data_IF_902350849176
#
_entry.id   IF_902350849176
#
_cell.length_a   1.000
_cell.length_b   1.000
_cell.length_c   1.000
_cell.angle_alpha   90.00
_cell.angle_beta   90.00
_cell.angle_gamma   90.00
#
_symmetry.space_group_name_H-M   'P 1'
#
loop_
_entity.id
_entity.type
_entity.pdbx_description
1 polymer ?
#
# COMPACT_ATOMS: atom_id res chain seq x y z
N UNK A 1 39.04 7.76 3.29
CA UNK A 1 38.05 8.30 3.17
C UNK A 1 36.60 7.02 2.68
N UNK A 2 37.12 6.41 0.84
CA UNK A 2 36.67 5.96 0.63
C UNK A 2 36.32 4.45 1.32
N UNK A 3 37.58 3.74 2.34
CA UNK A 3 37.49 2.98 2.50
C UNK A 3 36.31 2.71 3.78
N UNK A 4 36.36 4.02 4.78
CA UNK A 4 35.44 4.18 5.97
C UNK A 4 34.14 4.43 5.65
N UNK A 5 33.75 5.23 3.97
CA UNK A 5 32.68 5.23 3.66
C UNK A 5 31.80 3.62 3.47
N UNK A 6 32.85 2.51 2.48
CA UNK A 6 32.41 1.71 2.26
C UNK A 6 32.19 0.64 3.74
N UNK A 7 32.68 0.69 4.91
CA UNK A 7 32.76 0.10 6.46
C UNK A 7 31.68 0.42 7.00
N UNK A 8 31.47 2.20 6.00
CA UNK A 8 29.97 2.72 7.20
C UNK A 8 28.52 2.13 6.63
N UNK A 9 28.87 1.92 5.32
CA UNK A 9 27.44 1.29 4.38
C UNK A 9 27.42 -0.37 4.69
N UNK A 10 27.93 -0.84 4.83
CA UNK A 10 28.08 -2.55 5.24
C UNK A 10 27.92 -2.38 7.44
N UNK A 11 28.15 -1.58 8.37
CA UNK A 11 28.08 -1.54 9.02
C UNK A 11 26.31 -1.31 9.23
N UNK A 12 25.72 0.01 8.47
CA UNK A 12 24.61 0.59 8.06
C UNK A 12 23.74 -0.41 7.85
N UNK A 13 24.20 -1.45 6.70
CA UNK A 13 22.80 -2.97 6.17
C UNK A 13 23.11 -4.07 7.70
N UNK A 14 24.50 -4.00 8.35
CA UNK A 14 24.12 -4.60 9.56
C UNK A 14 23.43 -4.35 10.19
N UNK A 15 23.30 -2.88 10.69
CA UNK A 15 22.31 -2.22 11.92
C UNK A 15 20.62 -2.59 11.26
N UNK A 16 20.45 -2.76 10.35
CA UNK A 16 18.70 -2.70 9.42
C UNK A 16 18.45 -3.96 9.99
N UNK A 17 19.45 -5.80 9.98
CA UNK A 17 18.81 -6.50 10.81
C UNK A 17 19.07 -6.37 12.05
N UNK A 18 19.39 -5.46 12.66
CA UNK A 18 19.28 -5.12 14.32
C UNK A 18 17.96 -4.39 14.55
N UNK A 19 17.62 -3.74 13.52
CA UNK A 19 16.36 -3.05 13.58
C UNK A 19 14.80 -3.52 14.17
N UNK A 20 13.93 -3.41 15.55
CA UNK A 20 12.61 -4.23 15.31
C UNK A 20 11.83 -4.06 14.35
N UNK A 21 11.60 -3.24 13.71
CA UNK A 21 10.76 -2.79 12.44
C UNK A 21 10.64 -4.17 11.19
N UNK A 22 12.16 -4.45 11.57
CA UNK A 22 12.30 -5.20 10.15
C UNK A 22 11.47 -6.51 10.25
N UNK A 23 11.62 -7.10 11.74
CA UNK A 23 10.69 -7.88 12.32
C UNK A 23 8.88 -7.90 11.97
N UNK A 24 9.11 -6.96 12.75
CA UNK A 24 7.56 -6.45 12.85
C UNK A 24 7.25 -6.88 11.52
N UNK A 25 7.50 -5.93 10.79
CA UNK A 25 6.89 -5.79 9.36
C UNK A 25 6.49 -6.98 9.01
N UNK A 26 7.31 -8.44 8.74
CA UNK A 26 6.99 -9.40 8.74
C UNK A 26 6.09 -9.86 9.23
N UNK A 27 5.79 -9.99 10.68
CA UNK A 27 5.02 -10.45 11.45
C UNK A 27 3.91 -9.64 11.14
N UNK A 28 3.63 -8.28 10.74
CA UNK A 28 2.81 -7.56 10.39
C UNK A 28 1.85 -8.51 9.05
N UNK A 29 2.47 -8.49 8.15
CA UNK A 29 2.82 -8.96 6.94
C UNK A 29 2.08 -10.11 7.19
N UNK A 30 2.10 -11.30 7.71
CA UNK A 30 1.37 -12.66 8.60
C UNK A 30 0.34 -12.11 8.93
N UNK A 31 -0.25 -11.50 9.61
CA UNK A 31 -0.84 -11.67 10.60
C UNK A 31 -2.00 -10.61 9.44
N UNK A 32 -1.66 -9.42 8.86
CA UNK A 32 -2.87 -8.97 8.01
C UNK A 32 -3.48 -10.03 6.62
N UNK A 33 -2.18 -10.93 6.22
CA UNK A 33 -2.91 -12.24 5.09
C UNK A 33 -3.43 -12.60 6.03
N UNK A 34 -2.95 -13.33 7.06
CA UNK A 34 -4.42 -14.67 8.01
C UNK A 34 -5.47 -13.81 8.26
N UNK A 35 -5.46 -12.70 8.47
CA UNK A 35 -7.02 -11.68 8.75
C UNK A 35 -7.78 -11.74 7.10
N UNK A 36 -6.97 -11.54 6.40
CA UNK A 36 -7.17 -11.70 4.65
C UNK A 36 -8.09 -12.95 4.09
N UNK A 37 -7.29 -14.03 4.55
CA UNK A 37 -7.51 -15.66 4.18
C UNK A 37 -8.83 -15.50 4.72
N UNK A 38 -8.85 -15.37 6.39
CA UNK A 38 -10.16 -16.05 7.41
C UNK A 38 -11.39 -15.46 6.54
N UNK A 39 -11.61 -13.86 6.24
CA UNK A 39 -12.28 -12.77 5.28
C UNK A 39 -12.64 -13.36 4.10
N UNK A 40 -11.81 -14.18 2.77
CA UNK A 40 -11.76 -14.96 1.94
C UNK A 40 -12.72 -16.19 2.20
N UNK A 41 -12.08 -16.84 2.71
CA UNK A 41 -13.28 -18.53 3.25
C UNK A 41 -14.32 -18.11 3.48
N UNK A 42 -14.34 -16.88 4.43
CA UNK A 42 -15.89 -16.48 5.25
C UNK A 42 -17.00 -16.11 3.92
N UNK A 43 -16.56 -15.49 2.75
CA UNK A 43 -17.52 -14.60 2.00
C UNK A 43 -17.36 -15.68 0.64
N UNK A 44 -16.58 -16.37 0.29
CA UNK A 44 -15.94 -16.88 -0.84
C UNK A 44 -15.81 -18.26 -0.83
N UNK A 45 -16.16 -19.54 0.50
CA UNK A 45 -15.85 -20.41 0.49
C UNK A 45 -14.39 -21.05 0.29
N UNK A 46 -13.56 -20.21 -0.11
CA UNK A 46 -12.07 -20.66 -0.49
C UNK A 46 -11.06 -19.43 -0.35
N UNK A 47 -9.71 -19.93 -0.44
CA UNK A 47 -8.48 -19.01 0.19
C UNK A 47 -8.58 -18.44 -1.88
N UNK A 48 -7.98 -17.04 -1.94
CA UNK A 48 -8.18 -16.10 -3.52
C UNK A 48 -6.46 -16.08 -3.14
N UNK A 49 -6.08 -15.47 -2.38
CA UNK A 49 -4.52 -14.90 -2.30
C UNK A 49 -3.65 -15.44 -1.33
N UNK A 50 -2.56 -15.67 -1.55
CA UNK A 50 -1.43 -16.29 -0.50
C UNK A 50 -1.59 -15.04 0.48
N UNK A 51 -1.04 -15.82 1.60
CA UNK A 51 -0.19 -14.94 3.15
C UNK A 51 0.32 -13.62 2.50
N UNK A 52 0.91 -13.43 1.57
CA UNK A 52 1.99 -12.75 1.46
C UNK A 52 1.85 -11.59 0.19
N UNK A 53 0.39 -11.34 -0.34
CA UNK A 53 -0.16 -11.11 -1.01
C UNK A 53 -0.18 -9.26 -1.05
N UNK A 54 0.02 -9.02 0.07
CA UNK A 54 -0.12 -7.45 0.30
C UNK A 54 1.18 -6.63 -0.09
N UNK A 55 2.29 -7.62 0.18
CA UNK A 55 3.79 -7.48 -0.55
C UNK A 55 4.38 -8.11 -1.55
N UNK A 56 3.49 -9.02 -2.36
CA UNK A 56 3.95 -9.20 -3.63
C UNK A 56 3.74 -8.17 -4.76
N UNK A 57 5.31 -7.91 -5.20
CA UNK A 57 5.00 -6.84 -6.15
C UNK A 57 5.91 -5.75 -5.86
N UNK A 58 5.81 -5.40 -4.39
CA UNK A 58 6.36 -4.29 -4.22
C UNK A 58 7.72 -4.00 -3.69
N UNK A 59 8.65 -5.43 -3.45
CA UNK A 59 9.76 -5.10 -3.33
C UNK A 59 10.82 -4.39 -4.30
N UNK A 60 10.62 -4.78 -5.39
CA UNK A 60 11.57 -4.34 -6.15
C UNK A 60 11.30 -2.36 -6.49
N UNK A 61 10.35 -1.95 -5.64
CA UNK A 61 10.03 -0.62 -6.03
C UNK A 61 10.38 -0.10 -4.98
N UNK A 62 10.04 -0.61 -3.39
CA UNK A 62 10.96 -0.37 -2.80
C UNK A 62 12.68 -0.47 -2.57
N UNK A 63 13.70 -0.86 -3.26
CA UNK A 63 14.69 -0.92 -3.16
C UNK A 63 14.93 0.10 -4.15
N UNK A 64 14.34 0.50 -5.36
CA UNK A 64 14.68 1.50 -6.40
C UNK A 64 14.17 2.69 -4.94
N UNK A 65 13.34 3.14 -4.66
CA UNK A 65 12.98 4.42 -3.48
C UNK A 65 14.03 4.45 -2.72
N UNK A 66 13.96 3.47 -2.12
CA UNK A 66 15.38 3.22 -1.05
C UNK A 66 16.62 3.85 -1.20
N UNK A 67 17.10 3.53 -2.59
CA UNK A 67 17.96 3.82 -3.12
C UNK A 67 18.06 5.36 -3.56
N UNK A 68 17.17 6.06 -4.57
CA UNK A 68 17.03 7.32 -4.68
C UNK A 68 16.44 8.04 -3.53
N UNK A 69 15.56 7.73 -2.45
CA UNK A 69 15.51 8.54 -0.91
C UNK A 69 17.18 8.58 -0.14
N UNK A 70 18.07 7.35 -0.74
CA UNK A 70 19.09 7.53 0.16
C UNK A 70 20.02 8.74 -0.45
N UNK A 71 20.33 8.31 -2.01
CA UNK A 71 20.90 9.31 -2.61
C UNK A 71 20.59 11.05 -2.42
N UNK A 72 19.27 10.99 -2.00
CA UNK A 72 18.76 12.46 -1.65
C UNK A 72 18.74 12.57 -0.51
N UNK A 73 18.66 12.27 0.47
CA UNK A 73 19.03 12.20 2.10
C UNK A 73 20.51 12.52 2.56
N UNK A 74 21.28 11.13 1.73
CA UNK A 74 22.93 11.28 2.15
C UNK A 74 23.55 12.96 1.08
N UNK A 75 22.63 12.95 -0.19
CA UNK A 75 23.72 14.23 -0.74
C UNK A 75 23.10 15.57 -0.43
N UNK A 76 22.07 15.48 0.36
CA UNK A 76 21.64 16.54 1.16
C UNK A 76 21.89 16.89 2.63
N UNK A 77 22.75 15.94 3.20
CA UNK A 77 23.26 15.43 4.40
C UNK A 77 22.49 15.75 5.02
N UNK A 78 21.33 14.79 5.24
CA UNK A 78 20.01 14.80 6.44
C UNK A 78 20.44 14.25 7.50
N UNK A 79 20.27 14.49 8.75
CA UNK A 79 21.14 14.38 9.92
C UNK A 79 19.60 14.17 10.74
N UNK A 80 19.48 12.72 10.74
CA UNK A 80 18.32 12.51 12.01
C UNK A 80 19.00 12.14 13.23
N UNK A 81 18.05 12.30 14.64
CA UNK A 81 18.31 11.90 15.56
C UNK A 81 18.21 10.19 15.95
N UNK A 82 18.98 10.07 16.65
CA UNK A 82 18.36 8.33 17.13
C UNK A 82 17.34 8.08 17.89
N UNK A 83 16.48 9.49 18.45
CA UNK A 83 15.67 9.64 19.18
C UNK A 83 14.44 9.80 18.43
N UNK A 84 14.55 10.36 17.34
CA UNK A 84 13.69 10.76 16.16
C UNK A 84 13.38 9.40 15.67
N UNK A 85 14.55 8.13 15.43
CA UNK A 85 14.37 7.14 14.52
C UNK A 85 13.46 6.08 15.47
N UNK A 86 13.97 6.07 16.83
CA UNK A 86 13.22 5.31 17.74
C UNK A 86 11.56 5.73 17.72
N UNK A 87 11.37 7.35 18.04
CA UNK A 87 9.90 7.35 18.24
C UNK A 87 9.31 7.42 16.64
N UNK A 88 9.86 7.46 16.05
CA UNK A 88 8.70 7.03 14.25
C UNK A 88 9.07 5.51 14.36
N UNK A 89 9.72 4.64 14.65
CA UNK A 89 10.05 3.20 14.61
C UNK A 89 8.53 3.08 15.60
N UNK A 90 8.65 3.23 16.92
CA UNK A 90 7.06 3.45 17.91
C UNK A 90 6.04 3.61 17.29
N UNK A 91 6.00 4.82 16.94
CA UNK A 91 4.60 5.59 16.31
C UNK A 91 4.29 4.48 15.11
N UNK A 92 4.83 3.93 14.30
CA UNK A 92 5.11 3.01 13.32
C UNK A 92 4.70 1.76 14.05
N UNK A 93 4.63 1.52 14.83
CA UNK A 93 4.18 0.36 15.25
C UNK A 93 2.91 0.34 15.70
N UNK A 94 2.72 1.46 16.60
CA UNK A 94 1.42 1.55 17.11
C UNK A 94 0.32 1.65 16.28
N UNK A 95 0.51 2.97 15.81
CA UNK A 95 -0.12 2.73 14.23
C UNK A 95 -0.92 1.28 13.46
N UNK A 96 -0.10 0.94 13.12
CA UNK A 96 0.02 -1.07 12.85
C UNK A 96 -0.70 -1.89 13.08
N UNK A 97 -0.64 -1.26 15.01
CA UNK A 97 -1.68 -2.39 15.69
C UNK A 97 -2.98 -2.45 15.50
N UNK A 98 -3.63 -1.20 14.60
CA UNK A 98 -4.82 -1.16 14.60
C UNK A 98 -4.95 -1.67 13.28
N UNK A 99 -4.45 -2.72 12.09
CA UNK A 99 -4.42 -3.17 11.42
C UNK A 99 -4.92 -2.77 10.22
N UNK A 100 -4.89 -1.44 9.88
CA UNK A 100 -5.64 -0.73 9.42
C UNK A 100 -4.28 0.00 8.41
N UNK A 101 -4.06 -0.50 6.88
CA UNK A 101 -2.64 -0.23 6.31
C UNK A 101 -2.63 1.36 5.69
N UNK A 102 -3.88 1.92 5.91
CA UNK A 102 -3.90 3.18 5.89
C UNK A 102 -3.06 3.89 6.83
N UNK A 103 -3.48 3.87 8.10
CA UNK A 103 -2.69 4.55 9.15
C UNK A 103 -0.98 4.61 8.87
N UNK A 104 -0.31 3.36 7.56
CA UNK A 104 0.81 3.75 7.85
C UNK A 104 1.10 4.21 6.88
N UNK A 105 0.33 4.78 6.03
CA UNK A 105 0.98 6.13 5.08
C UNK A 105 1.83 6.93 6.00
N UNK A 106 3.12 7.43 4.75
CA UNK A 106 3.85 8.58 5.98
C UNK A 106 3.66 9.77 6.25
N UNK A 107 2.36 10.23 5.92
CA UNK A 107 0.98 11.11 6.21
C UNK A 107 1.10 11.14 7.65
N UNK A 108 0.67 9.88 8.48
CA UNK A 108 0.39 9.74 9.46
C UNK A 108 1.61 9.31 10.62
N UNK A 109 2.43 8.60 9.67
CA UNK A 109 3.53 7.80 10.71
C UNK A 109 4.45 8.95 10.63
N UNK A 110 5.05 9.88 9.86
CA UNK A 110 5.87 10.89 9.98
C UNK A 110 4.95 11.81 10.71
N UNK A 111 3.99 12.51 10.09
CA UNK A 111 3.22 13.55 10.73
C UNK A 111 2.96 13.76 12.28
N UNK A 112 2.47 12.39 12.49
CA UNK A 112 2.25 12.16 13.83
C UNK A 112 3.45 12.43 14.71
N UNK A 113 4.80 11.49 14.18
CA UNK A 113 5.77 11.84 14.55
C UNK A 113 6.36 13.78 14.53
N UNK A 114 6.58 13.79 13.96
CA UNK A 114 6.55 15.57 13.84
C UNK A 114 5.88 16.23 14.89
N UNK A 115 4.26 16.07 14.73
CA UNK A 115 3.37 16.77 15.66
C UNK A 115 3.66 16.78 16.96
N UNK A 116 4.58 14.95 17.56
CA UNK A 116 4.61 14.69 18.70
C UNK A 116 6.24 15.36 18.95
N UNK A 117 7.42 15.50 18.49
CA UNK A 117 8.46 16.17 18.56
C UNK A 117 8.21 17.27 18.91
N UNK A 118 7.17 18.44 18.10
CA UNK A 118 7.26 19.81 18.39
C UNK A 118 6.26 19.89 19.57
N UNK A 119 5.03 18.98 19.88
CA UNK A 119 4.40 19.33 21.63
C UNK A 119 5.36 18.63 22.23
N UNK A 120 6.46 17.73 22.23
CA UNK A 120 7.20 16.99 23.15
C UNK A 120 7.77 18.52 24.05
N UNK A 121 8.18 19.08 23.94
CA UNK A 121 8.42 19.94 25.07
C UNK A 121 7.76 20.66 25.60
N UNK A 122 6.67 21.19 24.99
CA UNK A 122 5.73 21.73 25.89
C UNK A 122 4.91 20.74 27.56
N UNK A 123 4.91 19.57 26.76
CA UNK A 123 4.03 18.75 27.22
C UNK A 123 4.96 17.81 28.77
N UNK A 124 6.29 17.47 28.16
CA UNK A 124 7.12 17.24 29.25
C UNK A 124 7.96 17.98 30.07
N UNK A 125 7.58 19.59 29.95
CA UNK A 125 8.21 20.62 30.78
C UNK A 125 8.00 20.29 32.32
N UNK A 126 6.16 19.71 32.70
CA UNK A 126 5.89 19.46 33.99
C UNK A 126 6.27 17.89 34.36
N UNK A 127 6.95 17.45 33.53
CA UNK A 127 6.78 15.89 34.18
C UNK A 127 8.50 15.76 34.35
N UNK A 128 8.75 14.49 36.02
CA UNK A 128 10.04 14.28 36.19
C UNK A 128 10.68 13.21 35.48
N UNK A 129 9.95 12.21 34.61
CA UNK A 129 9.83 10.98 34.24
C UNK A 129 10.80 10.58 33.46
N UNK A 130 10.62 11.79 32.63
CA UNK A 130 11.03 11.65 31.13
C UNK A 130 12.36 12.48 30.48
N UNK A 131 13.88 12.09 30.92
CA UNK A 131 14.80 13.30 30.45
C UNK A 131 14.35 14.41 29.14
N UNK A 132 14.16 15.22 29.10
CA UNK A 132 13.91 16.26 28.17
C UNK A 132 15.10 16.20 27.00
N UNK A 133 16.39 15.94 27.49
CA UNK A 133 17.28 15.73 26.32
C UNK A 133 17.17 14.64 24.99
N UNK A 134 16.66 13.79 25.29
CA UNK A 134 15.53 12.55 24.82
C UNK A 134 15.19 13.16 22.88
N UNK A 135 14.50 14.33 23.23
CA UNK A 135 13.35 15.19 22.48
C UNK A 135 13.97 16.37 21.70
N UNK A 136 15.12 16.98 22.09
CA UNK A 136 15.44 18.29 22.09
C UNK A 136 15.75 18.58 20.61
N UNK A 137 16.60 16.93 20.28
CA UNK A 137 17.43 16.90 18.64
C UNK A 137 17.24 16.95 17.25
N UNK A 138 15.90 16.95 17.25
CA UNK A 138 15.00 17.37 16.33
C UNK A 138 15.35 17.84 15.12
N UNK A 139 15.52 17.20 14.12
CA UNK A 139 14.98 17.97 12.66
C UNK A 139 14.60 18.60 11.69
N UNK A 140 13.43 18.99 12.10
CA UNK A 140 11.88 19.44 11.44
C UNK A 140 12.11 19.66 10.09
N UNK A 141 13.26 20.11 9.69
CA UNK A 141 13.18 20.36 7.74
C UNK A 141 13.27 19.17 7.45
N UNK A 142 14.81 18.11 8.23
CA UNK A 142 14.93 16.99 7.35
C UNK A 142 13.61 16.05 7.38
N UNK A 143 13.21 16.00 8.32
CA UNK A 143 11.56 15.07 9.18
C UNK A 143 10.64 15.76 7.93
N UNK A 144 10.19 16.69 7.25
CA UNK A 144 9.67 17.43 6.42
C UNK A 144 9.86 17.28 5.48
N UNK A 145 10.98 16.74 4.75
CA UNK A 145 11.90 16.17 3.72
C UNK A 145 11.71 15.11 3.13
N UNK A 146 11.96 14.31 4.21
CA UNK A 146 11.68 12.62 4.41
C UNK A 146 9.92 12.24 4.23
N UNK A 147 9.15 13.06 4.84
CA UNK A 147 7.60 12.90 4.37
C UNK A 147 7.14 13.13 2.96
N UNK A 148 7.46 14.36 2.35
CA UNK A 148 7.54 15.10 0.97
C UNK A 148 8.12 13.84 -0.10
N UNK A 149 8.98 13.29 0.52
CA UNK A 149 9.60 12.24 -0.53
C UNK A 149 9.02 10.83 -0.72
N UNK A 150 8.45 10.57 0.61
CA UNK A 150 7.95 9.45 1.17
C UNK A 150 6.46 9.21 0.64
N UNK A 151 5.67 10.88 0.38
CA UNK A 151 4.17 10.46 0.03
C UNK A 151 4.45 10.71 -1.60
N UNK A 152 5.81 11.06 -1.96
CA UNK A 152 5.74 10.95 -3.51
C UNK A 152 5.93 9.44 -3.91
N UNK A 153 6.78 8.30 -3.10
CA UNK A 153 6.96 7.47 -3.26
C UNK A 153 5.87 6.28 -2.95
N UNK A 154 4.76 6.79 -1.92
CA UNK A 154 3.45 6.12 -1.87
C UNK A 154 2.87 6.45 -3.19
N UNK A 155 2.41 7.71 -3.53
CA UNK A 155 1.96 8.01 -5.08
C UNK A 155 2.44 6.97 -6.21
N UNK A 156 3.54 6.66 -6.32
CA UNK A 156 4.04 5.99 -7.38
C UNK A 156 3.93 4.50 -7.36
N UNK A 157 3.90 3.60 -5.95
CA UNK A 157 3.28 2.29 -5.76
C UNK A 157 1.54 2.49 -5.60
N UNK A 158 1.13 3.30 -5.46
CA UNK A 158 -0.32 3.30 -5.07
C UNK A 158 -0.66 2.85 -7.27
N UNK A 159 0.27 3.95 -7.88
CA UNK A 159 -0.25 3.36 -9.27
C UNK A 159 0.36 2.20 -10.25
N UNK A 160 0.99 1.36 -9.27
CA UNK A 160 1.15 -0.05 -9.82
C UNK A 160 0.28 -1.17 -9.21
N UNK A 161 -0.89 -1.03 -9.96
CA UNK A 161 -1.14 -2.45 -9.50
C UNK A 161 -1.30 -2.84 -10.80
N UNK A 162 -1.98 -4.28 -10.44
CA UNK A 162 -2.94 -5.37 -11.58
C UNK A 162 -3.88 -5.09 -11.40
N UNK A 163 -4.44 -5.11 -12.59
CA UNK A 163 -6.44 -5.46 -12.21
C UNK A 163 -6.92 -6.72 -11.19
N UNK A 164 -6.24 -7.67 -11.70
CA UNK A 164 -6.30 -9.24 -10.80
C UNK A 164 -5.37 -8.88 -9.72
N UNK A 165 -4.60 -8.47 -9.44
CA UNK A 165 -4.12 -7.99 -7.67
C UNK A 165 -4.59 -7.32 -6.90
N UNK A 166 -5.66 -6.94 -7.12
CA UNK A 166 -6.35 -6.31 -5.82
C UNK A 166 -7.68 -7.44 -5.10
N UNK A 167 -7.95 -7.40 -3.91
CA UNK A 167 -8.32 -8.03 -3.16
C UNK A 167 -9.79 -7.64 -3.35
N UNK A 168 -10.79 -8.97 -3.84
CA UNK A 168 -12.14 -8.71 -3.00
C UNK A 168 -12.45 -9.00 -2.39
N UNK A 169 -13.43 -8.02 -1.79
CA UNK A 169 -14.54 -8.36 -0.31
C UNK A 169 -16.03 -8.15 -0.73
N UNK A 170 -16.82 -8.38 0.08
CA UNK A 170 -18.66 -8.36 -0.03
C UNK A 170 -19.35 -7.57 0.93
N UNK A 171 -19.67 -6.50 0.58
CA UNK A 171 -20.06 -5.14 1.55
C UNK A 171 -21.96 -5.71 1.03
N UNK A 172 -22.56 -5.21 2.45
CA UNK A 172 -24.36 -5.07 2.14
C UNK A 172 -24.77 -3.83 1.14
N UNK A 173 -24.91 -3.79 0.30
CA UNK A 173 -25.27 -2.66 -0.34
C UNK A 173 -26.53 -1.62 0.43
N UNK A 174 -26.90 -0.56 -0.02
CA UNK A 174 -27.70 0.50 0.85
C UNK A 174 -29.16 -0.24 0.51
N UNK A 175 -29.66 -1.17 -0.74
CA UNK A 175 -30.77 -1.64 -0.91
C UNK A 175 -31.03 -3.07 -0.18
N UNK A 176 -29.99 -3.42 1.08
CA UNK A 176 -30.14 -4.62 1.48
C UNK A 176 -29.56 -5.93 0.79
N UNK A 177 -29.00 -5.38 -0.77
CA UNK A 177 -28.24 -6.58 -1.65
C UNK A 177 -26.74 -6.92 -1.78
N UNK A 178 -26.02 -7.81 -1.13
CA UNK A 178 -24.84 -7.98 -1.43
C UNK A 178 -24.36 -7.18 -2.59
N UNK A 179 -23.03 -6.39 -2.64
CA UNK A 179 -22.29 -6.15 -3.61
C UNK A 179 -20.91 -6.50 -3.30
N UNK A 180 -20.57 -6.84 -5.04
CA UNK A 180 -18.94 -6.91 -4.69
C UNK A 180 -18.11 -5.70 -4.18
N UNK A 181 -17.11 -5.71 -3.65
CA UNK A 181 -15.89 -4.64 -3.59
C UNK A 181 -14.70 -4.95 -3.64
N UNK A 182 -14.06 -3.94 -4.10
CA UNK A 182 -12.43 -4.12 -4.07
C UNK A 182 -11.78 -3.00 -3.08
N UNK A 183 -10.52 -4.04 -2.64
CA UNK A 183 -9.84 -3.68 -2.07
C UNK A 183 -8.24 -3.53 -2.75
N UNK A 184 -7.79 -2.10 -2.93
CA UNK A 184 -6.56 -1.42 -3.38
C UNK A 184 -5.45 -1.26 -2.25
N UNK A 185 -4.86 -2.39 -2.18
CA UNK A 185 -4.28 -2.90 -0.56
C UNK A 185 -3.29 -3.18 -0.74
N UNK A 186 -2.00 -2.65 -0.43
CA UNK A 186 -0.91 -3.21 0.03
C UNK A 186 0.25 -2.63 0.60
N UNK A 187 1.37 -3.11 1.22
CA UNK A 187 2.33 -3.14 2.25
C UNK A 187 3.42 -3.54 1.67
N UNK A 188 4.43 -2.32 2.09
CA UNK A 188 6.19 -2.23 1.41
C UNK A 188 7.31 -1.88 2.80
N UNK A 189 8.20 -2.36 2.58
CA UNK A 189 9.36 -1.79 3.52
C UNK A 189 11.00 -0.98 2.30
N UNK A 190 10.08 -0.03 2.63
CA UNK A 190 11.61 1.10 2.17
C UNK A 190 12.98 1.05 2.97
N UNK A 191 13.36 0.21 2.48
CA UNK A 191 15.61 0.36 3.47
C UNK A 191 15.97 1.37 2.94
N UNK A 192 16.24 2.39 3.36
CA UNK A 192 17.04 4.28 3.12
C UNK A 192 18.41 4.49 3.87
N UNK A 193 18.91 5.08 3.71
CA UNK A 193 20.30 5.37 4.30
C UNK A 193 20.04 6.81 4.96
N UNK A 194 20.41 6.69 5.98
CA UNK A 194 20.41 8.23 6.89
C UNK A 194 21.76 8.79 7.82
N UNK A 195 22.01 9.74 7.86
CA UNK A 195 22.98 10.16 8.62
C UNK A 195 22.48 10.64 10.47
N UNK A 196 23.51 9.19 11.46
CA UNK A 196 23.51 9.77 12.65
C UNK A 196 24.23 10.83 13.31
N UNK A 197 23.60 11.53 14.12
CA UNK A 197 24.81 12.19 14.31
C UNK A 197 26.06 11.35 15.74
N UNK A 198 26.39 10.40 15.36
CA UNK A 198 27.39 9.48 15.84
C UNK A 198 28.29 8.60 14.99
N UNK A 199 29.45 9.08 14.60
CA UNK A 199 30.20 8.01 13.95
C UNK A 199 31.77 8.62 13.38
N UNK A 200 32.67 8.16 12.73
CA UNK A 200 33.76 8.12 12.06
C UNK A 200 33.48 8.68 11.20
N UNK A 201 32.64 9.20 10.11
CA UNK A 201 32.40 10.19 9.12
C UNK A 201 32.36 11.63 9.32
N UNK A 202 33.50 12.63 9.20
CA UNK A 202 33.70 14.01 8.71
C UNK A 202 33.00 14.45 7.96
N UNK A 203 32.75 15.47 7.92
CA UNK A 203 32.04 16.69 7.34
C UNK A 203 33.07 16.67 5.63
N UNK A 204 32.67 16.42 4.39
CA UNK A 204 33.38 16.25 3.21
C UNK A 204 33.41 17.94 2.46
N UNK A 205 32.35 18.19 2.53
CA UNK A 205 32.38 20.19 2.35
C UNK A 205 32.13 20.85 3.53
N UNK A 206 32.26 21.94 3.47
CA UNK A 206 32.06 23.17 4.11
C UNK A 206 30.29 23.26 4.21
N UNK A 207 29.60 22.96 3.31
CA UNK A 207 28.43 23.04 3.10
C UNK A 207 27.12 21.77 3.15
N UNK A 208 28.46 20.75 3.96
CA UNK A 208 27.44 19.44 3.97
C UNK A 208 28.28 18.59 5.43
N UNK A 209 26.85 18.32 6.50
CA UNK A 209 25.90 18.54 6.09
C UNK A 209 24.67 19.65 6.03
N UNK A 210 24.10 19.66 5.05
CA UNK A 210 23.70 21.10 5.13
C UNK A 210 22.40 21.69 5.73
N UNK A 211 21.79 19.91 6.66
CA UNK A 211 20.85 19.68 7.49
C UNK A 211 21.16 19.27 8.80
N UNK A 212 22.28 19.88 9.20
CA UNK A 212 23.26 19.38 10.08
C UNK A 212 22.24 19.46 11.96
N UNK A 213 22.75 18.21 12.94
CA UNK A 213 21.96 18.62 14.13
C UNK A 213 22.98 18.09 15.28
N UNK A 214 23.63 18.18 16.36
CA UNK A 214 25.11 17.98 16.66
C UNK A 214 26.21 17.96 16.30
N UNK A 215 27.22 17.10 16.78
CA UNK A 215 28.36 17.73 16.49
C UNK A 215 28.64 17.04 14.80
N UNK A 216 29.64 17.10 14.83
CA UNK A 216 30.89 16.96 13.34
C UNK A 216 31.26 15.31 12.62
N UNK A 217 30.68 14.82 13.47
CA UNK A 217 30.65 13.28 13.16
C UNK A 217 29.72 12.12 13.07
N UNK A 218 29.80 11.54 12.22
CA UNK A 218 28.36 11.11 11.69
C UNK A 218 28.49 10.12 11.46
N UNK A 219 27.59 8.70 11.13
CA UNK A 219 27.72 7.56 10.96
C UNK A 219 26.10 6.95 10.06
N UNK A 220 26.37 6.48 9.16
CA UNK A 220 25.71 6.15 7.91
C UNK A 220 24.66 4.65 8.49
N UNK A 221 23.60 5.07 9.00
CA UNK A 221 22.40 3.68 9.30
C UNK A 221 21.31 3.87 8.19
N UNK A 222 21.34 2.18 8.07
CA UNK A 222 20.23 1.96 6.92
C UNK A 222 18.78 2.06 7.47
N UNK A 223 17.59 2.66 7.32
CA UNK A 223 16.66 2.35 7.99
C UNK A 223 15.32 2.08 7.35
N UNK A 224 14.70 1.03 7.59
CA UNK A 224 13.69 0.56 7.09
C UNK A 224 12.18 0.97 7.25
N UNK A 225 11.80 1.30 7.01
CA UNK A 225 10.68 2.42 6.87
C UNK A 225 9.11 1.56 6.06
N UNK A 226 8.34 0.74 7.30
CA UNK A 226 7.24 0.36 6.67
C UNK A 226 5.94 1.85 6.15
N UNK A 227 5.54 1.21 4.99
CA UNK A 227 4.56 2.35 4.48
C UNK A 227 3.72 0.75 3.94
N UNK A 228 2.10 1.72 3.96
CA UNK A 228 0.79 0.54 3.74
C UNK A 228 0.05 1.70 3.17
N UNK A 229 -1.41 0.93 2.69
CA UNK A 229 -2.07 2.04 1.82
C UNK A 229 -3.23 0.72 2.03
N UNK A 230 -4.34 1.26 1.99
CA UNK A 230 -5.84 0.36 1.91
C UNK A 230 -6.91 1.23 1.57
N UNK A 231 -7.89 1.10 0.10
CA UNK A 231 -8.31 2.08 -0.46
C UNK A 231 -9.94 1.05 -1.56
N UNK A 232 -11.25 1.11 -0.45
CA UNK A 232 -11.76 0.19 -1.01
C UNK A 232 -12.32 1.13 -1.93
N UNK A 233 -13.13 0.65 -3.26
CA UNK A 233 -13.64 0.89 -4.43
C UNK A 233 -14.72 -0.32 -4.67
N UNK A 234 -15.68 0.56 -5.05
CA UNK A 234 -17.40 -0.05 -4.78
C UNK A 234 -17.55 0.18 -6.18
N UNK A 235 -18.13 1.40 -7.18
CA UNK A 235 -18.63 1.90 -7.65
C UNK A 235 -18.01 1.94 -9.34
N UNK A 236 -16.41 1.83 -9.74
CA UNK A 236 -16.19 1.69 -10.47
C UNK A 236 -14.82 0.33 -10.30
N UNK A 237 -13.89 -0.11 -11.86
CA UNK A 237 -12.72 -1.18 -12.02
C UNK A 237 -12.01 -0.06 -10.69
N UNK A 238 -11.09 -0.92 -9.98
CA UNK A 238 -9.83 -0.72 -9.34
C UNK A 238 -8.98 0.08 -10.05
N UNK A 239 -8.50 -0.54 -11.41
CA UNK A 239 -7.51 0.60 -12.09
C UNK A 239 -7.79 1.84 -12.52
N UNK A 240 -9.16 2.09 -12.91
CA UNK A 240 -9.55 3.61 -12.90
C UNK A 240 -9.88 4.31 -11.72
N UNK A 241 -10.36 3.42 -10.57
CA UNK A 241 -9.70 3.99 -9.40
C UNK A 241 -8.54 4.60 -8.54
N UNK A 242 -7.24 3.54 -9.06
CA UNK A 242 -6.16 3.86 -8.83
C UNK A 242 -5.31 5.40 -9.15
N UNK A 243 -6.21 5.04 -10.59
CA UNK A 243 -5.15 6.82 -11.88
C UNK A 243 -6.19 8.00 -10.89
N UNK A 244 -7.51 8.16 -10.04
CA UNK A 244 -8.27 9.13 -9.46
C UNK A 244 -7.46 9.01 -8.11
N UNK A 245 -6.67 7.71 -7.11
CA UNK A 245 -6.22 8.09 -6.21
C UNK A 245 -4.54 9.30 -6.54
N UNK A 246 -4.01 8.43 -7.05
CA UNK A 246 -2.46 8.37 -7.61
C UNK A 246 -2.21 9.93 -8.17
N UNK A 247 -2.89 10.38 -8.79
CA UNK A 247 -2.37 11.44 -9.60
C UNK A 247 -2.73 12.86 -8.20
N UNK A 248 -3.55 13.22 -7.29
CA UNK A 248 -3.88 13.89 -6.64
C UNK A 248 -2.50 13.77 -5.74
N UNK A 249 -2.55 12.36 -5.53
CA UNK A 249 -1.43 12.18 -3.90
C UNK A 249 -0.36 12.19 -4.39
N UNK A 250 -0.26 12.40 -6.03
CA UNK A 250 1.30 13.23 -6.77
C UNK A 250 1.48 14.22 -6.45
N UNK A 251 0.27 15.25 -6.80
CA UNK A 251 0.61 16.65 -6.80
C UNK A 251 0.63 17.17 -5.70
N UNK A 252 -0.34 16.60 -4.56
CA UNK A 252 -0.01 16.84 -2.83
C UNK A 252 1.49 16.58 -2.52
N UNK A 253 2.47 15.20 -2.81
CA UNK A 253 3.40 15.31 -2.69
C UNK A 253 4.58 15.92 -3.38
N UNK A 254 4.30 16.41 -4.53
CA UNK A 254 5.18 17.73 -4.91
C UNK A 254 5.11 19.05 -4.29
N UNK A 255 3.56 19.06 -4.28
CA UNK A 255 3.41 20.46 -3.34
C UNK A 255 4.00 20.66 -1.61
N UNK A 256 4.05 19.42 -0.86
CA UNK A 256 4.92 19.16 -0.08
C UNK A 256 6.49 19.43 -0.08
N UNK A 257 6.52 18.80 -1.02
CA UNK A 257 8.38 18.62 -1.25
C UNK A 257 8.55 20.16 -1.67
N UNK A 258 8.00 20.85 -2.06
CA UNK A 258 8.03 22.26 -2.68
C UNK A 258 8.52 23.31 -0.82
N UNK A 259 7.23 22.95 -0.41
CA UNK A 259 7.08 23.51 0.88
C UNK A 259 8.45 22.95 1.88
N UNK A 260 8.68 21.87 2.16
CA UNK A 260 9.73 21.53 2.62
C UNK A 260 11.36 21.83 2.04
N UNK A 261 11.37 22.23 1.09
CA UNK A 261 12.76 22.72 0.49
C UNK A 261 12.65 24.03 1.10
N UNK A 262 11.47 24.47 0.82
CA UNK A 262 11.03 26.58 1.10
C UNK A 262 12.00 26.16 2.49
N UNK A 263 11.03 25.34 3.54
CA UNK A 263 11.82 25.04 4.74
C UNK A 263 13.47 25.19 5.37
N UNK A 264 13.93 24.84 4.23
CA UNK A 264 15.85 25.44 4.03
C UNK A 264 15.62 26.73 4.69
N UNK A 265 15.23 27.79 3.82
CA UNK A 265 15.01 29.09 4.49
C UNK A 265 14.25 29.57 5.33
N UNK A 266 13.37 29.34 5.79
CA UNK A 266 11.75 29.85 6.53
C UNK A 266 11.60 28.46 7.37
N UNK A 267 12.19 28.25 8.52
CA UNK A 267 11.99 26.70 9.84
C UNK A 267 10.35 26.38 9.45
N UNK A 268 9.24 27.92 9.74
CA UNK A 268 7.95 27.54 9.63
C UNK A 268 6.77 26.86 8.26
N UNK A 269 7.88 26.83 7.49
CA UNK A 269 7.40 25.98 6.41
C UNK A 269 7.08 24.59 6.61
N UNK A 270 8.41 23.80 7.39
CA UNK A 270 8.20 22.19 7.64
C UNK A 270 6.79 22.25 8.54
N UNK A 271 6.49 23.02 9.15
CA UNK A 271 4.79 22.40 9.95
C UNK A 271 3.90 22.73 8.98
N UNK A 272 4.38 23.77 8.33
CA UNK A 272 3.12 24.35 6.82
C UNK A 272 2.75 22.73 5.99
N UNK A 273 4.05 22.21 5.76
CA UNK A 273 4.47 20.93 4.87
C UNK A 273 3.55 20.10 5.19
N UNK A 274 3.73 19.42 6.57
CA UNK A 274 3.14 18.42 7.38
C UNK A 274 1.58 18.94 7.36
N UNK A 275 1.23 19.68 7.92
CA UNK A 275 0.04 20.51 7.96
C UNK A 275 -0.88 20.24 6.58
N UNK A 276 -0.38 20.61 5.30
CA UNK A 276 -1.09 20.55 4.19
C UNK A 276 -0.96 19.38 3.58
N UNK A 277 -0.14 18.23 4.02
CA UNK A 277 0.29 17.03 3.64
C UNK A 277 -1.22 16.18 4.12
N UNK A 278 -0.98 16.68 5.59
CA UNK A 278 -2.08 15.67 6.60
C UNK A 278 -3.74 16.32 5.96
N UNK A 279 -3.76 16.93 5.81
CA UNK A 279 -5.36 18.07 5.27
C UNK A 279 -5.80 17.74 3.69
N UNK A 280 -4.25 17.66 2.87
CA UNK A 280 -4.68 17.04 1.73
C UNK A 280 -4.88 15.78 1.73
N UNK A 281 -4.25 15.06 2.24
CA UNK A 281 -4.91 13.40 2.19
C UNK A 281 -6.04 13.04 2.72
N UNK A 282 -6.80 13.85 3.71
CA UNK A 282 -7.47 13.61 4.47
C UNK A 282 -8.97 14.24 3.41
N UNK A 283 -8.42 15.26 2.30
CA UNK A 283 -9.38 15.43 1.87
C UNK A 283 -9.22 15.03 0.29
N UNK A 284 -8.28 14.26 -0.16
CA UNK A 284 -8.42 13.56 -1.16
C UNK A 284 -9.35 12.09 -0.44
N UNK A 285 -8.84 11.59 0.49
CA UNK A 285 -9.66 10.16 0.86
C UNK A 285 -11.57 10.68 1.04
N UNK A 286 -11.75 11.57 1.81
CA UNK A 286 -12.63 12.50 1.67
C UNK A 286 -13.73 12.08 0.01
N UNK A 287 -12.65 13.14 -0.66
CA UNK A 287 -13.45 13.19 -2.06
C UNK A 287 -13.99 12.19 -2.99
N UNK A 288 -12.86 11.09 -2.66
CA UNK A 288 -12.68 9.30 -2.74
C UNK A 288 -14.41 8.98 -2.40
N UNK A 289 -14.33 8.95 -1.27
CA UNK A 289 -15.04 8.09 -0.74
C UNK A 289 -16.86 8.71 -1.17
N UNK A 290 -16.58 9.74 -1.11
CA UNK A 290 -17.94 10.82 -1.37
C UNK A 290 -18.12 10.40 -2.62
N UNK A 291 -17.74 10.48 -3.89
CA UNK A 291 -17.83 10.01 -5.03
C UNK A 291 -17.92 8.12 -5.26
N UNK A 292 -17.30 7.62 -4.89
CA UNK A 292 -17.74 6.04 -4.94
C UNK A 292 -19.37 5.78 -3.98
N UNK A 293 -19.35 6.61 -2.63
CA UNK A 293 -20.37 6.89 -2.18
C UNK A 293 -21.34 7.24 -3.29
N UNK A 294 -21.76 8.04 -4.30
CA UNK A 294 -22.51 8.81 -4.81
C UNK A 294 -22.97 7.78 -6.10
N UNK A 295 -22.26 7.01 -6.62
CA UNK A 295 -22.50 5.95 -7.72
C UNK A 295 -22.99 4.35 -7.59
N UNK A 296 -23.86 4.07 -8.20
CA UNK A 296 -24.39 2.80 -8.15
C UNK A 296 -23.13 1.67 -8.65
N UNK A 297 -23.13 0.79 -7.83
CA UNK A 297 -21.66 -0.19 -7.19
C UNK A 297 -21.64 -1.19 -8.38
N UNK A 298 -20.19 -1.11 -9.30
CA UNK A 298 -19.92 -1.57 -10.39
C UNK A 298 -19.86 -3.15 -10.69
N UNK A 299 -19.78 -3.65 -9.74
CA UNK A 299 -20.10 -5.25 -9.11
C UNK A 299 -21.50 -5.90 -8.62
N UNK A 300 -22.05 -6.01 -9.66
CA UNK A 300 -23.75 -6.14 -9.06
C UNK A 300 -24.12 -7.30 -10.23
N UNK A 301 -25.12 -8.12 -9.26
CA UNK A 301 -25.88 -9.00 -10.23
C UNK A 301 -26.70 -8.75 -11.70
N UNK A 302 -26.26 -8.86 -12.62
CA UNK A 302 -26.79 -8.33 -13.97
C UNK A 302 -27.59 -9.36 -14.60
N UNK A 303 -28.29 -9.15 -15.39
CA UNK A 303 -29.59 -10.05 -15.76
C UNK A 303 -28.89 -10.86 -17.37
N UNK A 304 -27.65 -10.10 -17.99
CA UNK A 304 -26.80 -9.95 -18.75
C UNK A 304 -25.60 -11.04 -18.83
N UNK A 305 -25.67 -11.49 -18.28
CA UNK A 305 -24.16 -12.55 -18.02
C UNK A 305 -24.02 -12.92 -15.95
N UNK A 306 -21.93 -13.28 -16.16
CA UNK A 306 -21.47 -13.46 -15.10
C UNK A 306 -20.40 -12.37 -15.01
N UNK A 307 -20.78 -11.58 -14.24
CA UNK A 307 -19.27 -10.86 -14.06
C UNK A 307 -18.57 -11.35 -12.92
N UNK A 308 -17.04 -11.32 -13.74
CA UNK A 308 -16.33 -11.13 -12.71
C UNK A 308 -15.64 -10.92 -11.59
N UNK A 309 -15.88 -11.29 -10.55
CA UNK A 309 -15.34 -10.42 -9.04
C UNK A 309 -13.97 -10.86 -8.83
N UNK A 310 -13.32 -12.02 -8.86
CA UNK A 310 -11.60 -11.70 -8.64
C UNK A 310 -11.94 -13.39 -9.46
N UNK A 311 -10.32 -13.45 -10.34
CA UNK A 311 -9.59 -14.60 -10.36
C UNK A 311 -8.47 -15.05 -10.07
N UNK A 312 -8.58 -15.96 -9.44
CA UNK A 312 -7.38 -16.93 -8.34
C UNK A 312 -5.96 -17.13 -9.33
N UNK A 313 -5.39 -16.59 -8.58
CA UNK A 313 -3.49 -16.83 -9.11
C UNK A 313 -3.33 -18.13 -9.44
N UNK A 314 -3.24 -18.39 -10.65
CA UNK A 314 -2.36 -19.46 -11.29
C UNK A 314 -3.65 -20.89 -11.35
N UNK A 315 -4.18 -20.22 -11.41
CA UNK A 315 -5.63 -21.06 -12.10
C UNK A 315 -6.43 -20.69 -13.59
N UNK A 316 -7.19 -22.30 -14.07
CA UNK A 316 -7.03 -21.53 -15.89
C UNK A 316 -7.57 -20.23 -16.67
N UNK A 317 -8.41 -19.72 -15.54
CA UNK A 317 -9.00 -18.29 -15.56
C UNK A 317 -7.56 -17.31 -15.57
N UNK A 318 -6.85 -17.47 -14.74
CA UNK A 318 -5.61 -16.71 -15.00
C UNK A 318 -4.66 -16.90 -15.74
N UNK A 319 -4.74 -18.11 -16.38
CA UNK A 319 -3.70 -18.38 -17.31
C UNK A 319 -4.42 -17.91 -18.91
N UNK A 320 -5.88 -17.68 -18.79
CA UNK A 320 -6.45 -17.82 -20.16
C UNK A 320 -6.62 -15.78 -20.21
N UNK A 321 -6.19 -15.17 -18.86
CA UNK A 321 -6.01 -13.89 -19.15
C UNK A 321 -7.29 -13.34 -18.61
N UNK A 322 -8.21 -13.65 -18.28
CA UNK A 322 -9.57 -13.48 -17.67
C UNK A 322 -9.28 -12.66 -16.56
N UNK A 323 -10.01 -11.19 -17.01
CA UNK A 323 -9.56 -9.78 -15.62
C UNK A 323 -10.92 -9.59 -15.03
N UNK A 324 -10.49 -8.95 -13.72
CA UNK A 324 -11.62 -8.58 -12.79
C UNK A 324 -12.50 -7.73 -13.45
N UNK A 325 -13.79 -7.81 -13.45
CA UNK A 325 -14.81 -6.95 -14.15
C UNK A 325 -15.42 -7.20 -15.35
N UNK A 326 -14.83 -8.11 -16.35
CA UNK A 326 -15.38 -8.60 -17.62
C UNK A 326 -16.46 -9.69 -17.06
N UNK A 327 -17.29 -9.44 -18.12
CA UNK A 327 -18.63 -10.17 -17.83
C UNK A 327 -18.10 -11.59 -19.38
N UNK A 328 -18.62 -12.79 -18.49
CA UNK A 328 -18.88 -13.93 -19.18
C UNK A 328 -20.67 -14.15 -19.59
N UNK A 329 -20.96 -14.60 -21.06
CA UNK A 329 -22.10 -14.06 -21.34
C UNK A 329 -22.42 -15.38 -22.32
N UNK A 330 -21.55 -16.37 -22.64
CA UNK A 330 -21.96 -17.61 -23.51
C UNK A 330 -20.29 -18.66 -22.79
N UNK A 331 -20.82 -19.74 -22.54
CA UNK A 331 -19.74 -21.01 -22.95
C UNK A 331 -20.76 -21.94 -23.65
N UNK A 332 -19.66 -22.35 -24.46
CA UNK A 332 -19.86 -23.12 -26.02
C UNK A 332 -20.90 -22.97 -26.86
N UNK A 333 -21.30 -21.86 -26.75
CA UNK A 333 -22.27 -21.16 -27.54
C UNK A 333 -23.93 -20.86 -26.92
N UNK A 334 -23.83 -21.63 -25.27
CA UNK A 334 -25.14 -21.63 -24.78
C UNK A 334 -24.52 -19.80 -24.03
N UNK A 335 -25.89 -19.41 -24.22
CA UNK A 335 -26.14 -17.74 -22.94
C UNK A 335 -26.19 -18.63 -21.66
N UNK A 336 -25.13 -18.00 -20.71
CA UNK A 336 -25.32 -17.82 -19.09
C UNK A 336 -25.64 -16.64 -18.61
N UNK A 337 -26.97 -17.21 -18.05
CA UNK A 337 -26.99 -15.74 -16.71
C UNK A 337 -27.12 -16.01 -15.28
N UNK A 338 -26.91 -17.35 -14.95
CA UNK A 338 -26.73 -17.70 -13.67
C UNK A 338 -25.14 -18.55 -13.15
N UNK A 339 -24.14 -18.72 -12.21
CA UNK A 339 -23.37 -19.57 -11.90
C UNK A 339 -23.14 -20.61 -12.29
N UNK A 340 -24.52 -21.24 -12.07
CA UNK A 340 -25.00 -23.18 -11.70
C UNK A 340 -24.77 -23.46 -13.13
N UNK A 341 -25.24 -22.46 -14.46
CA UNK A 341 -25.32 -23.02 -15.89
C UNK A 341 -23.99 -22.57 -15.95
N UNK A 342 -23.09 -21.68 -15.83
CA UNK A 342 -21.97 -21.76 -16.31
C UNK A 342 -21.41 -22.87 -15.54
N UNK A 343 -21.10 -23.41 -14.65
CA UNK A 343 -20.51 -24.32 -14.15
C UNK A 343 -20.82 -25.79 -14.86
N UNK A 344 -22.28 -26.01 -15.24
CA UNK A 344 -22.91 -27.04 -16.13
C UNK A 344 -22.35 -26.84 -17.36
N UNK A 345 -22.43 -25.98 -18.41
CA UNK A 345 -21.97 -25.89 -19.86
C UNK A 345 -20.52 -25.75 -19.77
N UNK A 346 -20.30 -25.68 -18.85
CA UNK A 346 -18.24 -26.08 -18.47
C UNK A 346 -18.22 -27.57 -18.61
N UNK A 347 -19.14 -28.13 -17.75
CA UNK A 347 -18.98 -29.75 -17.59
C UNK A 347 -19.10 -30.85 -19.05
N UNK A 348 -20.56 -30.00 -19.63
CA UNK A 348 -21.43 -30.54 -20.90
C UNK A 348 -19.75 -30.87 -22.10
N UNK A 349 -19.57 -29.94 -22.03
CA UNK A 349 -18.03 -30.11 -22.83
C UNK A 349 -17.00 -30.81 -23.26
N UNK A 350 -16.89 -31.46 -22.11
CA UNK A 350 -15.93 -32.41 -22.01
C UNK A 350 -14.47 -31.81 -21.82
N UNK A 351 -13.63 -32.24 -22.69
CA UNK A 351 -11.80 -31.87 -22.38
C UNK A 351 -11.93 -30.20 -22.98
N UNK A 352 -12.82 -29.58 -23.80
CA UNK A 352 -13.06 -28.40 -24.06
C UNK A 352 -13.84 -26.94 -24.26
N UNK A 353 -13.50 -25.97 -23.85
CA UNK A 353 -14.56 -25.35 -23.51
C UNK A 353 -14.20 -24.01 -24.46
N UNK A 354 -15.21 -23.14 -24.87
CA UNK A 354 -14.76 -21.99 -25.74
C UNK A 354 -16.08 -20.42 -24.46
N UNK A 355 -15.43 -19.73 -24.38
CA UNK A 355 -16.27 -18.61 -23.32
C UNK A 355 -16.11 -17.57 -24.60
N UNK A 356 -17.53 -16.76 -24.28
CA UNK A 356 -17.67 -15.57 -24.78
C UNK A 356 -17.53 -14.39 -23.64
N UNK A 357 -16.54 -13.65 -23.24
CA UNK A 357 -16.38 -12.46 -22.47
C UNK A 357 -16.38 -11.29 -23.38
N UNK A 358 -17.21 -10.53 -22.38
CA UNK A 358 -17.37 -9.18 -22.96
C UNK A 358 -16.38 -8.22 -22.08
N UNK A 359 -15.61 -7.51 -22.41
CA UNK A 359 -14.80 -6.41 -21.55
C UNK A 359 -15.51 -5.23 -21.08
N UNK A 360 -14.96 -4.82 -20.35
CA UNK A 360 -15.03 -3.09 -19.75
C UNK A 360 -15.70 -2.25 -20.62
N UNK A 361 -15.24 -2.51 -21.74
CA UNK A 361 -15.44 -1.43 -23.37
C UNK A 361 -16.37 -1.79 -23.90
N UNK A 362 -16.80 -3.17 -23.55
CA UNK A 362 -17.95 -2.88 -24.30
C UNK A 362 -17.61 -4.31 -25.36
N UNK A 363 -16.54 -4.66 -25.91
CA UNK A 363 -15.65 -5.38 -27.24
C UNK A 363 -15.96 -6.46 -26.87
N UNK A 364 -16.71 -7.63 -27.60
CA UNK A 364 -16.64 -9.33 -27.11
C UNK A 364 -15.31 -10.01 -27.69
N UNK A 365 -14.70 -10.70 -26.59
CA UNK A 365 -13.57 -11.81 -26.70
C UNK A 365 -13.49 -12.93 -27.10
N UNK A 366 -13.51 -14.00 -27.22
CA UNK A 366 -13.77 -15.67 -27.51
C UNK A 366 -11.93 -16.07 -26.97
N UNK A 367 -12.60 -16.80 -25.55
CA UNK A 367 -11.42 -17.27 -25.03
C UNK A 367 -11.52 -18.61 -24.80
N UNK A 368 -10.37 -19.60 -25.30
CA UNK A 368 -10.61 -21.43 -25.75
C UNK A 368 -9.42 -22.07 -24.76
N UNK A 369 -9.61 -23.11 -24.31
CA UNK A 369 -8.84 -23.95 -23.39
C UNK A 369 -9.33 -25.44 -23.63
N UNK A 370 -8.44 -26.39 -23.43
CA UNK A 370 -8.66 -27.50 -22.57
C UNK A 370 -8.94 -27.49 -21.20
N UNK A 371 -9.63 -28.12 -20.42
CA UNK A 371 -9.74 -28.68 -18.94
C UNK A 371 -8.95 -29.52 -18.68
N UNK A 372 -7.39 -29.55 -18.52
CA UNK A 372 -6.85 -30.76 -17.87
C UNK A 372 -7.61 -31.31 -16.64
N UNK A 373 -6.83 -32.27 -16.70
CA UNK A 373 -7.71 -34.00 -15.64
C UNK A 373 -7.09 -33.15 -14.02
N UNK A 374 -5.81 -32.61 -14.28
CA UNK A 374 -5.53 -31.84 -12.81
C UNK A 374 -5.91 -30.48 -12.38
N UNK A 375 -6.51 -29.90 -13.40
CA UNK A 375 -7.59 -28.44 -13.31
C UNK A 375 -8.74 -29.10 -12.60
N UNK A 376 -8.85 -28.77 -11.39
CA UNK A 376 -9.54 -29.38 -10.24
C UNK A 376 -11.34 -27.93 -11.01
N UNK A 377 -12.31 -28.49 -11.10
CA UNK A 377 -13.43 -28.76 -11.44
C UNK A 377 -14.00 -27.18 -11.62
N UNK A 378 -13.39 -26.16 -11.00
CA UNK A 378 -13.44 -24.79 -11.35
C UNK A 378 -12.21 -23.91 -12.21
N UNK A 379 -12.72 -23.41 -12.65
CA UNK A 379 -11.83 -22.37 -13.40
C UNK A 379 -11.15 -21.27 -12.66
N UNK A 380 -11.26 -21.07 -11.17
CA UNK A 380 -11.01 -20.23 -10.48
C UNK A 380 -11.35 -18.71 -10.48
N UNK A 381 -12.69 -18.49 -11.11
CA UNK A 381 -13.35 -17.48 -11.41
C UNK A 381 -14.28 -17.10 -9.86
N UNK A 382 -14.34 -16.22 -9.47
CA UNK A 382 -15.11 -15.74 -8.36
C UNK A 382 -16.47 -14.72 -8.87
N UNK A 383 -17.60 -15.30 -8.28
CA UNK A 383 -18.31 -14.01 -9.26
C UNK A 383 -19.45 -12.85 -7.95
N UNK A 384 -19.89 -12.18 -8.36
CA UNK A 384 -20.40 -10.99 -7.53
C UNK A 384 -21.32 -11.81 -6.82
N UNK A 385 -21.97 -13.00 -7.16
CA UNK A 385 -22.97 -13.92 -6.52
C UNK A 385 -22.22 -14.59 -5.79
N UNK A 386 -22.56 -14.57 -4.38
CA UNK A 386 -21.89 -15.94 -3.63
C UNK A 386 -22.94 -16.95 -3.34
N UNK A 387 -22.85 -17.93 -3.62
CA UNK A 387 -23.14 -19.32 -3.62
C UNK A 387 -23.60 -19.94 -2.94
N UNK A 388 -23.07 -19.63 -1.47
CA UNK A 388 -23.08 -20.12 -0.34
C UNK A 388 -23.74 -19.62 0.80
N UNK A 389 -24.51 -18.33 0.66
CA UNK A 389 -25.57 -18.17 1.72
C UNK A 389 -27.10 -18.65 1.99
N UNK A 390 -27.31 -18.84 0.65
CA UNK A 390 -28.88 -19.62 0.90
C UNK A 390 -28.91 -21.05 1.44
N UNK A 391 -27.86 -21.75 1.27
CA UNK A 391 -27.98 -22.80 1.99
C UNK A 391 -27.62 -22.85 3.93
N UNK A 392 -27.33 -21.53 3.82
CA UNK A 392 -27.12 -21.48 5.65
C UNK A 392 -28.62 -20.70 5.95
N UNK A 393 -29.52 -20.10 5.24
CA UNK A 393 -30.51 -19.47 5.45
C UNK A 393 -32.31 -20.52 5.04
N UNK A 394 -31.35 -21.81 4.11
CA UNK A 394 -32.23 -22.63 4.45
C UNK A 394 -32.54 -24.38 5.40
#
# INVERSE_FOLDING_TARGET
>A
MVQTWLMELASGIGKFFLNPLVYWTLFLSMVVGYKRIKKERQHFGLKIFDIFSEWKNTWPLSIIFGVVISMITIGAGLVVSKDTIILLAVVTILLSLSMRLTLLSPVYTIGITFLLLLLAPVVLENQSFITMDLLNGANFTGLSLLFALLIVAEAFLLKRHNRNGTFPDMELGRRGTWIGIHHIKKMTLIPFFVLIPSGPLTSIASFWPYISVGDDSYSLVLVPFLMGFDHTVRSELPEKAVNRLAYPLRILGLAVLLLSAGSMFIGWLALAAIVTGIIGREFINFKHRRFDQSKAPFFTQNARGIQVLAVVPGTPADRLGILVGETITKVNGKKIDRVEQFYYALQDSGAFFKLQIRGDNGEVRFVQSALYEEDHHELGIITAVGHLRESQLA
#
